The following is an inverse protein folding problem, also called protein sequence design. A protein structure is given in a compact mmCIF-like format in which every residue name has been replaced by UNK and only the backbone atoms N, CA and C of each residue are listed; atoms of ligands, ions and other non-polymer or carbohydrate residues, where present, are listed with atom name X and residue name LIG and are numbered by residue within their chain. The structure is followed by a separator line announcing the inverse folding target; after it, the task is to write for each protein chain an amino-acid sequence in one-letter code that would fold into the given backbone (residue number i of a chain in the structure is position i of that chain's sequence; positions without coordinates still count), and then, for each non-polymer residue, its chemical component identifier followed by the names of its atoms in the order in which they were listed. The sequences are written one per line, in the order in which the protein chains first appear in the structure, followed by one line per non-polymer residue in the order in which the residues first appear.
data_IF_935480440236
#
_entry.id   IF_935480440236
#
_cell.length_a   1.000
_cell.length_b   1.000
_cell.length_c   1.000
_cell.angle_alpha   90.00
_cell.angle_beta   90.00
_cell.angle_gamma   90.00
#
_symmetry.space_group_name_H-M   'P 1'
#
loop_
_entity.id
_entity.type
_entity.pdbx_description
1 polymer ?
#
# COMPACT_ATOMS: atom_id res chain seq x y z
N UNK A 1 9.89 -6.87 1.24
CA UNK A 1 9.87 -6.53 -0.33
C UNK A 1 9.26 -5.16 -0.24
N UNK A 2 9.88 -4.04 -0.32
CA UNK A 2 9.62 -2.59 -0.50
C UNK A 2 8.65 -2.77 -1.67
N UNK A 3 7.66 -2.49 -1.83
CA UNK A 3 6.87 -1.62 -3.25
C UNK A 3 7.01 -0.27 -3.07
N UNK A 4 8.09 -0.03 -3.77
CA UNK A 4 8.23 1.34 -4.61
C UNK A 4 7.16 1.66 -5.26
N UNK A 5 6.40 2.15 -4.96
CA UNK A 5 5.14 2.89 -5.63
C UNK A 5 5.97 3.35 -6.46
N UNK A 6 5.67 2.51 -8.22
CA UNK A 6 6.07 3.16 -9.57
C UNK A 6 5.20 4.49 -9.91
N UNK A 7 5.72 5.57 -9.70
CA UNK A 7 5.12 7.35 -9.92
C UNK A 7 4.00 6.75 -10.77
N UNK A 8 4.07 6.25 -12.15
CA UNK A 8 3.60 5.93 -13.33
C UNK A 8 1.44 5.64 -12.56
N UNK A 9 2.30 4.42 -11.86
CA UNK A 9 0.90 3.54 -10.93
C UNK A 9 0.43 4.51 -9.81
N UNK A 10 0.86 5.73 -9.29
CA UNK A 10 0.51 6.27 -8.17
C UNK A 10 0.14 7.52 -9.05
N UNK A 11 0.41 8.18 -9.81
CA UNK A 11 -0.22 9.04 -11.24
C UNK A 11 -1.70 9.02 -11.78
N UNK A 12 -1.86 7.45 -12.68
CA UNK A 12 -2.84 6.50 -12.69
C UNK A 12 -4.27 6.37 -11.99
N UNK A 13 -3.46 6.69 -10.56
CA UNK A 13 -4.68 6.31 -9.86
C UNK A 13 -5.32 7.67 -9.58
N UNK A 14 -4.87 9.01 -10.17
CA UNK A 14 -5.75 10.06 -9.87
C UNK A 14 -6.26 10.71 -11.48
N UNK A 15 -5.78 9.21 -12.52
CA UNK A 15 -6.22 9.81 -14.13
C UNK A 15 -7.80 9.43 -14.31
N UNK A 16 -7.90 9.79 -15.40
CA UNK A 16 -9.53 9.74 -16.13
C UNK A 16 -9.46 7.68 -16.20
N UNK A 17 -10.09 7.11 -15.81
CA UNK A 17 -10.28 5.95 -15.43
C UNK A 17 -11.61 5.27 -16.73
N UNK A 18 -11.30 4.02 -16.97
CA UNK A 18 -12.47 2.87 -17.74
C UNK A 18 -13.40 2.19 -16.62
N UNK A 19 -14.17 2.17 -17.26
CA UNK A 19 -15.36 1.49 -16.51
C UNK A 19 -14.77 -0.32 -16.53
N UNK A 20 -15.41 -0.98 -14.89
CA UNK A 20 -15.07 -2.09 -15.08
C UNK A 20 -15.38 -2.95 -15.95
N UNK A 21 -16.54 -3.03 -16.98
CA UNK A 21 -17.06 -3.76 -17.96
C UNK A 21 -16.39 -3.72 -18.67
N UNK A 22 -16.02 -2.28 -19.19
CA UNK A 22 -15.33 -1.83 -20.52
C UNK A 22 -13.93 -2.73 -20.49
N UNK A 23 -12.90 -2.65 -18.94
CA UNK A 23 -12.31 -3.06 -18.92
C UNK A 23 -12.19 -5.11 -19.24
N UNK A 24 -13.49 -5.60 -18.90
CA UNK A 24 -13.53 -7.35 -19.27
C UNK A 24 -13.69 -7.64 -20.56
N UNK A 25 -14.90 -6.63 -20.85
CA UNK A 25 -14.80 -6.53 -22.76
C UNK A 25 -14.24 -6.22 -23.87
N UNK A 26 -13.47 -5.08 -23.72
CA UNK A 26 -12.20 -4.63 -24.23
C UNK A 26 -10.81 -4.60 -24.79
N UNK A 27 -10.24 -4.73 -23.22
CA UNK A 27 -9.17 -5.09 -22.94
C UNK A 27 -8.52 -6.42 -22.01
N UNK A 28 -9.36 -7.22 -21.38
CA UNK A 28 -8.98 -8.37 -20.92
C UNK A 28 -8.65 -9.45 -22.37
N UNK A 29 -9.41 -9.03 -23.37
CA UNK A 29 -9.92 -10.63 -24.29
C UNK A 29 -8.64 -10.30 -24.95
N UNK A 30 -7.20 -8.90 -24.66
CA UNK A 30 -6.68 -9.01 -26.20
C UNK A 30 -5.79 -9.79 -25.54
N UNK A 31 -5.46 -10.51 -24.24
CA UNK A 31 -4.58 -11.08 -23.52
C UNK A 31 -3.11 -10.03 -23.24
N UNK A 32 -3.18 -8.86 -23.30
CA UNK A 32 -2.37 -8.10 -23.23
C UNK A 32 -1.84 -7.34 -21.58
N UNK A 33 -2.35 -7.88 -20.89
CA UNK A 33 -2.49 -7.32 -19.88
C UNK A 33 -1.66 -8.44 -18.85
N UNK A 34 -0.40 -8.14 -18.19
CA UNK A 34 0.04 -8.11 -17.64
C UNK A 34 -0.02 -8.89 -16.04
N UNK A 35 -1.10 -7.97 -15.47
CA UNK A 35 -1.51 -7.74 -13.63
C UNK A 35 -2.53 -6.78 -13.57
N UNK A 36 -3.15 -7.56 -12.51
CA UNK A 36 -4.30 -6.16 -12.08
C UNK A 36 -3.73 -5.45 -10.85
N UNK A 37 -3.85 -5.00 -10.49
CA UNK A 37 -3.94 -3.98 -8.73
C UNK A 37 -4.97 -3.43 -8.30
N UNK A 38 -5.66 -4.00 -7.54
CA UNK A 38 -6.79 -3.78 -6.84
C UNK A 38 -6.41 -3.07 -5.46
N UNK A 39 -6.78 -1.70 -5.50
CA UNK A 39 -7.25 -0.97 -4.29
C UNK A 39 -8.62 -0.49 -3.85
N UNK A 40 -9.20 -1.21 -2.97
CA UNK A 40 -10.13 -1.28 -2.38
C UNK A 40 -10.99 -0.03 -1.90
N UNK A 41 -9.66 0.44 -0.98
CA UNK A 41 -10.12 1.74 -0.04
C UNK A 41 -10.08 3.09 -1.25
N UNK A 42 -9.86 2.89 -2.81
CA UNK A 42 -9.94 3.71 -3.48
C UNK A 42 -11.07 3.25 -4.82
N UNK A 43 -11.90 2.41 -4.35
CA UNK A 43 -12.79 1.89 -5.53
C UNK A 43 -12.26 1.79 -7.16
N UNK A 44 -11.05 1.39 -6.87
CA UNK A 44 -10.07 1.48 -8.46
C UNK A 44 -9.21 0.44 -8.32
N UNK A 45 -8.73 -0.22 -9.61
CA UNK A 45 -8.07 -1.16 -10.15
C UNK A 45 -7.09 -0.19 -11.03
N UNK A 46 -6.13 -0.86 -10.96
CA UNK A 46 -4.67 -0.61 -12.62
C UNK A 46 -4.05 -2.19 -13.28
N UNK A 47 -4.72 -2.50 -14.66
CA UNK A 47 -4.23 -2.95 -15.19
C UNK A 47 -2.90 -2.57 -15.85
N UNK A 48 -1.76 -3.32 -15.44
CA UNK A 48 -0.34 -3.02 -16.36
C UNK A 48 -0.67 -4.02 -17.22
N UNK A 49 -0.19 -3.42 -18.22
CA UNK A 49 0.00 -4.15 -19.60
C UNK A 49 1.43 -4.76 -19.93
N UNK A 50 1.12 -5.96 -20.80
CA UNK A 50 2.94 -6.04 -21.26
C UNK A 50 3.78 -4.97 -21.85
N UNK A 51 4.75 -5.31 -21.83
CA UNK A 51 5.42 -4.85 -23.01
C UNK A 51 5.37 -4.02 -24.70
N UNK A 52 4.93 -3.27 -24.92
CA UNK A 52 4.22 -2.93 -26.55
C UNK A 52 3.32 -3.51 -26.78
N UNK A 53 2.12 -3.68 -25.70
CA UNK A 53 0.89 -3.81 -25.95
C UNK A 53 0.20 -3.56 -27.06
N UNK A 54 -0.69 -4.07 -27.52
CA UNK A 54 -1.24 -3.92 -28.64
C UNK A 54 -2.75 -4.07 -28.64
N UNK A 55 -3.69 -2.85 -28.15
CA UNK A 55 -5.19 -2.92 -27.79
C UNK A 55 -5.89 -2.70 -29.35
N UNK A 56 -6.78 -3.65 -29.66
CA UNK A 56 -7.35 -3.77 -30.87
C UNK A 56 -6.29 -3.49 -32.09
N UNK A 57 -5.11 -4.39 -31.81
CA UNK A 57 -4.13 -4.02 -33.09
C UNK A 57 -3.10 -2.86 -33.41
N UNK A 58 -3.48 -1.32 -32.56
CA UNK A 58 -3.21 -0.31 -32.32
C UNK A 58 -2.16 -0.68 -31.16
N UNK A 59 -0.75 0.29 -31.05
CA UNK A 59 0.33 0.22 -29.67
C UNK A 59 -0.87 0.94 -28.86
N UNK A 60 -0.73 0.54 -27.60
CA UNK A 60 -1.72 1.81 -26.35
C UNK A 60 -0.41 2.49 -25.96
N UNK A 61 -0.48 3.46 -25.69
CA UNK A 61 0.24 4.69 -25.87
C UNK A 61 0.74 5.16 -23.92
N UNK A 62 -0.07 4.04 -23.39
CA UNK A 62 0.63 3.86 -22.34
C UNK A 62 0.35 2.39 -21.28
N UNK A 63 1.65 2.08 -20.48
CA UNK A 63 2.07 0.73 -19.76
C UNK A 63 0.60 0.35 -18.67
N UNK A 64 0.13 1.44 -18.49
CA UNK A 64 -1.03 1.18 -17.53
C UNK A 64 -2.34 1.47 -17.54
N UNK A 65 -3.45 0.70 -17.47
CA UNK A 65 -5.08 1.67 -17.59
C UNK A 65 -5.14 1.42 -15.65
N UNK A 66 -5.61 2.84 -15.38
CA UNK A 66 -6.38 2.92 -14.36
C UNK A 66 -7.94 2.76 -14.80
N UNK A 67 -8.63 1.65 -13.96
CA UNK A 67 -9.76 0.85 -13.93
C UNK A 67 -10.71 1.26 -12.87
N UNK A 68 -12.37 1.87 -12.69
CA UNK A 68 -12.79 2.66 -11.85
C UNK A 68 -13.58 1.38 -11.59
N UNK A 69 -13.84 0.90 -10.52
CA UNK A 69 -14.54 -0.70 -9.91
C UNK A 69 -15.82 0.11 -8.88
N UNK A 70 -16.35 0.84 -9.23
CA UNK A 70 -17.96 1.17 -8.11
C UNK A 70 -18.47 0.05 -7.58
N UNK A 71 -18.01 -0.25 -6.46
CA UNK A 71 -18.73 -1.35 -5.50
C UNK A 71 -19.40 -0.94 -4.12
N UNK A 72 -20.58 -1.36 -4.02
CA UNK A 72 -21.24 -0.69 -2.73
C UNK A 72 -20.80 -1.87 -1.34
N UNK A 73 -19.81 -2.42 -1.25
CA UNK A 73 -19.27 -3.05 -0.43
C UNK A 73 -17.34 -3.34 -1.12
N UNK A 74 -16.93 -2.49 -0.42
CA UNK A 74 -14.99 -2.61 -0.98
C UNK A 74 -14.86 -3.74 0.08
N UNK A 75 -15.63 -4.07 1.10
CA UNK A 75 -15.09 -5.15 2.48
C UNK A 75 -14.65 -6.48 1.52
N UNK A 76 -15.31 -7.01 0.56
CA UNK A 76 -14.76 -7.77 -0.63
C UNK A 76 -14.28 -8.24 -1.46
N UNK A 77 -12.52 -7.93 -1.66
CA UNK A 77 -11.44 -7.97 -2.56
C UNK A 77 -11.80 -9.03 -3.77
N UNK A 78 -11.82 -9.90 -2.88
CA UNK A 78 -12.02 -11.50 -3.59
C UNK A 78 -13.32 -11.60 -4.90
N UNK A 79 -14.38 -10.64 -5.02
CA UNK A 79 -15.23 -10.48 -5.65
C UNK A 79 -14.71 -10.12 -7.23
N UNK A 80 -13.55 -9.41 -7.03
CA UNK A 80 -13.19 -8.63 -7.94
C UNK A 80 -12.27 -9.61 -8.80
N UNK A 81 -11.47 -10.39 -8.14
CA UNK A 81 -10.45 -11.50 -8.37
C UNK A 81 -11.28 -12.51 -9.20
N UNK A 82 -12.67 -12.83 -8.54
CA UNK A 82 -13.63 -13.62 -9.12
C UNK A 82 -14.44 -13.57 -10.47
N UNK A 83 -14.50 -12.19 -10.73
CA UNK A 83 -14.96 -11.69 -11.75
C UNK A 83 -14.46 -11.29 -12.96
N UNK A 84 -13.29 -11.21 -13.06
CA UNK A 84 -11.72 -11.41 -13.73
C UNK A 84 -11.75 -12.78 -14.02
N UNK A 85 -11.57 -13.67 -12.93
CA UNK A 85 -11.68 -15.29 -13.49
C UNK A 85 -12.66 -15.74 -14.46
N UNK A 86 -14.07 -15.34 -14.04
CA UNK A 86 -15.28 -15.37 -14.20
C UNK A 86 -15.11 -15.44 -16.09
N UNK A 87 -14.73 -13.71 -16.34
CA UNK A 87 -14.42 -13.34 -17.82
C UNK A 87 -13.19 -13.71 -18.45
N UNK A 88 -12.05 -14.55 -17.66
CA UNK A 88 -11.54 -15.27 -18.12
C UNK A 88 -11.35 -16.91 -18.33
N UNK A 89 -12.04 -17.38 -17.88
CA UNK A 89 -13.35 -18.92 -17.92
C UNK A 89 -14.05 -18.66 -19.35
N UNK A 90 -14.79 -17.89 -19.40
CA UNK A 90 -15.24 -17.21 -20.82
C UNK A 90 -14.44 -17.38 -21.78
N UNK A 91 -13.41 -16.78 -22.13
CA UNK A 91 -11.92 -16.20 -22.84
C UNK A 91 -11.54 -18.25 -22.98
N UNK A 92 -12.32 -18.87 -22.17
CA UNK A 92 -10.93 -20.40 -21.98
C UNK A 92 -10.03 -20.82 -21.78
N UNK A 93 -9.74 -19.54 -21.05
CA UNK A 93 -8.10 -19.20 -20.48
C UNK A 93 -7.96 -20.21 -19.55
N UNK A 94 -6.92 -21.32 -19.62
CA UNK A 94 -6.62 -22.23 -18.25
C UNK A 94 -6.33 -21.77 -16.83
N UNK A 95 -7.06 -21.81 -15.36
CA UNK A 95 -6.28 -21.11 -14.47
C UNK A 95 -4.82 -20.40 -14.03
N UNK A 96 -3.98 -21.86 -15.20
CA UNK A 96 -2.56 -21.56 -15.23
C UNK A 96 -1.97 -20.51 -15.50
N UNK A 97 -2.84 -19.52 -16.62
CA UNK A 97 -2.12 -18.46 -17.43
C UNK A 97 -3.45 -17.12 -17.02
N UNK A 98 -3.90 -17.66 -16.49
CA UNK A 98 -4.91 -16.44 -15.79
C UNK A 98 -3.88 -15.32 -14.91
N UNK A 99 -4.44 -14.27 -15.32
CA UNK A 99 -3.88 -12.87 -14.56
C UNK A 99 -3.80 -13.08 -13.18
N UNK A 100 -2.39 -12.40 -12.67
CA UNK A 100 -2.20 -12.05 -11.58
C UNK A 100 -2.86 -10.69 -10.80
N UNK A 101 -3.91 -11.22 -10.05
CA UNK A 101 -5.03 -10.11 -9.05
C UNK A 101 -4.47 -10.01 -7.87
N UNK A 102 -3.20 -8.54 -7.44
CA UNK A 102 -3.23 -8.00 -6.58
C UNK A 102 -3.78 -7.23 -5.77
N UNK A 103 -4.01 -7.47 -4.05
CA UNK A 103 -5.26 -6.81 -3.88
C UNK A 103 -4.07 -5.62 -3.08
N UNK A 104 -4.10 -4.42 -2.90
CA UNK A 104 -3.47 -3.57 -2.14
C UNK A 104 -4.37 -2.80 -1.11
N UNK A 105 -4.90 -3.37 0.58
CA UNK A 105 -5.32 -2.76 1.20
C UNK A 105 -4.07 -1.82 1.68
N UNK A 106 -3.99 -0.39 1.74
CA UNK A 106 -3.31 0.45 2.07
C UNK A 106 -3.81 0.06 4.01
N UNK A 107 -2.45 0.98 4.82
CA UNK A 107 -2.45 0.73 6.31
C UNK A 107 -3.89 1.36 6.84
N UNK A 108 -5.10 0.49 7.40
CA UNK A 108 -5.93 1.08 7.53
C UNK A 108 -5.76 2.30 9.00
N UNK A 109 -6.92 3.70 8.50
CA UNK A 109 -6.36 4.11 9.35
C UNK A 109 -6.47 4.38 11.02
N UNK A 110 -7.58 3.29 11.26
CA UNK A 110 -7.23 2.72 12.57
C UNK A 110 -5.97 2.36 13.54
N UNK A 111 -5.49 1.56 12.69
CA UNK A 111 -4.13 0.99 12.68
C UNK A 111 -2.60 2.00 12.84
N UNK A 112 -2.86 2.96 12.14
CA UNK A 112 -2.10 4.04 12.10
C UNK A 112 -2.07 4.89 13.67
N UNK A 113 -3.34 4.97 13.68
CA UNK A 113 -3.80 5.78 15.08
C UNK A 113 -3.41 5.22 16.30
N UNK A 114 -3.53 4.09 16.30
CA UNK A 114 -3.26 2.77 17.05
C UNK A 114 -1.63 3.22 17.73
N UNK A 115 -0.79 2.71 16.58
CA UNK A 115 0.76 3.30 16.78
C UNK A 115 0.96 4.97 16.99
N UNK A 116 0.13 5.72 16.40
CA UNK A 116 0.48 7.32 17.17
C UNK A 116 0.02 7.49 18.76
N UNK A 117 -0.82 6.26 19.04
CA UNK A 117 -1.12 7.00 20.87
C UNK A 117 -0.17 5.40 21.25
N UNK A 118 0.02 4.71 20.94
CA UNK A 118 1.40 3.66 21.49
C UNK A 118 2.82 4.99 21.78
N UNK A 119 3.27 5.25 20.73
CA UNK A 119 3.92 5.96 20.87
C UNK A 119 3.91 7.47 21.75
N UNK A 120 2.61 7.90 21.72
CA UNK A 120 2.22 9.19 22.81
C UNK A 120 2.29 8.67 23.51
N UNK A 121 1.73 7.21 24.36
CA UNK A 121 2.37 6.96 25.60
C UNK A 121 3.45 6.25 26.21
N UNK A 122 4.16 5.82 24.88
CA UNK A 122 5.70 5.87 25.51
C UNK A 122 6.32 6.92 25.53
N UNK A 123 6.41 7.92 24.36
CA UNK A 123 6.87 9.60 24.63
C UNK A 123 6.32 10.18 26.29
N UNK A 124 5.25 9.74 26.41
CA UNK A 124 4.70 10.61 27.85
C UNK A 124 5.50 9.79 29.26
N UNK A 125 5.81 8.23 28.65
CA UNK A 125 6.31 7.54 30.36
C UNK A 125 8.04 8.12 29.98
N UNK A 126 8.61 8.34 28.97
CA UNK A 126 9.79 8.38 29.27
C UNK A 126 9.70 9.58 29.14
N UNK A 127 8.85 10.99 28.85
CA UNK A 127 9.14 12.20 29.78
C UNK A 127 9.01 12.37 31.47
N UNK A 128 8.12 11.41 31.56
CA UNK A 128 8.00 11.43 33.28
C UNK A 128 9.09 10.46 33.95
N UNK A 129 9.27 9.21 33.35
CA UNK A 129 10.24 8.78 33.86
C UNK A 129 12.02 9.19 33.81
N UNK A 130 12.06 10.04 33.05
CA UNK A 130 13.35 10.60 32.22
C UNK A 130 13.80 11.81 33.60
N UNK A 131 13.24 12.55 33.59
CA UNK A 131 13.21 13.77 34.85
C UNK A 131 13.49 12.60 35.40
N UNK A 132 13.32 11.90 36.23
CA UNK A 132 13.83 11.05 38.03
C UNK A 132 15.26 10.16 37.46
N UNK A 133 15.15 9.83 36.67
CA UNK A 133 16.62 8.94 35.71
C UNK A 133 17.72 10.42 35.94
N UNK A 134 17.27 11.76 35.04
CA UNK A 134 18.10 12.62 35.30
C UNK A 134 18.72 13.36 36.63
N UNK A 135 17.45 13.15 37.62
CA UNK A 135 17.74 13.83 38.76
C UNK A 135 18.49 12.71 39.58
N UNK A 136 18.70 11.45 39.81
CA UNK A 136 19.73 10.26 40.16
C UNK A 136 20.84 10.90 39.25
N UNK A 137 21.16 10.80 37.69
CA UNK A 137 22.11 10.77 37.26
C UNK A 137 23.33 11.89 37.72
N UNK A 138 22.42 13.42 38.35
CA UNK A 138 23.35 14.62 38.57
C UNK A 138 23.52 14.64 39.99
N UNK A 139 22.64 13.99 40.72
CA UNK A 139 23.16 13.92 42.07
C UNK A 139 24.19 12.75 42.56
N UNK A 140 24.15 11.55 41.38
CA UNK A 140 25.76 11.13 41.58
C UNK A 140 27.11 11.47 41.34
N UNK A 141 26.71 12.22 39.98
CA UNK A 141 27.53 13.52 39.48
C UNK A 141 28.13 14.57 40.41
N UNK A 142 27.27 15.27 41.05
CA UNK A 142 27.86 16.08 42.27
C UNK A 142 28.17 15.39 43.37
N UNK A 143 27.38 14.61 43.87
CA UNK A 143 28.38 13.38 44.97
C UNK A 143 29.80 13.20 44.45
N UNK A 144 30.13 12.58 42.99
CA UNK A 144 31.46 12.14 42.51
C UNK A 144 31.99 13.20 42.64
N UNK A 145 31.99 14.56 42.02
CA UNK A 145 32.14 15.63 42.01
C UNK A 145 32.74 16.05 43.81
N UNK A 146 31.99 16.30 44.66
CA UNK A 146 32.33 16.83 45.77
C UNK A 146 33.22 15.45 46.59
N UNK A 147 33.16 14.76 46.58
CA UNK A 147 34.35 13.69 46.50
C UNK A 147 35.72 13.90 46.09
N UNK A 148 35.77 14.44 44.77
CA UNK A 148 37.01 14.84 44.08
C UNK A 148 37.40 15.91 44.37
N UNK A 149 36.77 16.73 45.26
CA UNK A 149 36.97 18.02 45.74
C UNK A 149 37.31 18.38 47.09
N UNK A 150 36.89 17.10 48.23
CA UNK A 150 37.54 17.48 49.25
C UNK A 150 38.13 16.08 49.30
N UNK A 151 39.28 15.88 48.42
CA UNK A 151 40.11 14.98 48.37
C UNK A 151 41.26 16.01 47.58
N UNK A 152 41.47 17.20 47.87
CA UNK A 152 42.40 17.67 47.75
C UNK A 152 43.59 17.32 48.37
N UNK A 153 45.01 16.85 48.01
CA UNK A 153 46.39 16.25 48.87
C UNK A 153 46.78 17.93 49.90
#
# INVERSE_FOLDING_TARGET
MATHSNPAVVKALEAEAIEFDEFLQHILPTGEVARVIYFPNKQRAIALLQPNALINGKPYPSDVIPIKIERTNPSQPDQVRLEIRHAEEKLGLPLREGIPVDTFRGASFFRTMEFMVGFAIIGFLASRYGQLIRRQIVQKRAEDAAKAAGKKP
#
